data_IF_061515642923
#
_entry.id   IF_061515642923
#
_cell.length_a   1.000
_cell.length_b   1.000
_cell.length_c   1.000
_cell.angle_alpha   90.00
_cell.angle_beta   90.00
_cell.angle_gamma   90.00
#
_symmetry.space_group_name_H-M   'P 1'
#
loop_
_entity.id
_entity.type
_entity.pdbx_description
1 polymer ?
#
# COMPACT_ATOMS: atom_id res chain seq x y z
N UNK A 1 3.19 -18.21 3.48
CA UNK A 1 3.65 -17.41 2.83
C UNK A 1 4.49 -16.00 3.87
N UNK A 2 3.88 -15.64 4.39
CA UNK A 2 4.62 -14.16 5.43
C UNK A 2 6.24 -15.11 5.78
N UNK A 3 6.30 -16.38 6.51
CA UNK A 3 7.69 -16.23 6.68
C UNK A 3 8.52 -16.56 5.47
N UNK A 4 8.07 -16.89 4.25
CA UNK A 4 9.06 -17.12 2.61
C UNK A 4 9.19 -15.50 2.07
N UNK A 5 8.28 -14.44 2.56
CA UNK A 5 8.96 -13.18 2.48
C UNK A 5 9.19 -12.84 3.62
N UNK A 6 9.84 -12.63 4.36
CA UNK A 6 10.58 -12.14 5.31
C UNK A 6 11.70 -13.06 5.37
N UNK A 7 11.97 -14.22 5.19
CA UNK A 7 13.18 -15.72 4.49
C UNK A 7 13.59 -14.07 2.96
N UNK A 8 13.55 -14.36 2.27
CA UNK A 8 13.78 -13.44 1.10
C UNK A 8 14.07 -11.92 1.58
N UNK A 9 13.75 -11.23 2.23
CA UNK A 9 14.09 -9.71 2.65
C UNK A 9 14.74 -9.93 3.38
N UNK A 10 15.57 -11.38 4.50
CA UNK A 10 16.22 -10.95 5.30
C UNK A 10 17.70 -11.76 4.61
N UNK A 11 17.17 -12.51 3.18
CA UNK A 11 18.59 -12.98 2.80
C UNK A 11 18.90 -12.14 1.34
N UNK A 12 18.04 -10.35 1.28
CA UNK A 12 18.86 -9.80 0.50
C UNK A 12 19.30 -8.50 1.40
N UNK A 13 19.14 -8.76 2.91
CA UNK A 13 19.89 -7.69 3.71
C UNK A 13 19.31 -6.48 3.87
N UNK A 14 17.55 -6.76 3.74
CA UNK A 14 16.91 -5.76 3.94
C UNK A 14 15.91 -5.39 5.37
N UNK A 15 16.34 -6.79 6.59
CA UNK A 15 15.83 -6.95 7.51
C UNK A 15 16.19 -6.02 8.60
N UNK A 16 17.30 -5.50 8.02
CA UNK A 16 18.33 -5.13 9.27
C UNK A 16 17.55 -3.58 9.85
N UNK A 17 17.91 -2.75 10.94
CA UNK A 17 17.21 -2.04 11.58
C UNK A 17 17.29 -0.77 10.95
N UNK A 18 18.54 -0.58 10.25
CA UNK A 18 19.16 0.77 9.49
C UNK A 18 18.04 0.95 8.22
N UNK A 19 17.80 -0.32 7.64
CA UNK A 19 16.93 -0.26 6.49
C UNK A 19 15.42 -0.19 7.02
N UNK A 20 15.27 -0.84 7.68
CA UNK A 20 13.59 -0.61 8.28
C UNK A 20 13.24 0.17 8.27
N UNK A 21 14.34 1.32 9.57
CA UNK A 21 14.07 2.96 10.20
C UNK A 21 13.66 3.50 8.87
N UNK A 22 14.77 3.60 8.19
CA UNK A 22 14.42 4.45 6.52
C UNK A 22 13.61 3.58 5.83
N UNK A 23 13.14 3.15 5.67
CA UNK A 23 11.44 3.35 5.17
C UNK A 23 12.14 2.35 3.71
N UNK A 24 12.89 1.18 3.73
CA UNK A 24 13.02 0.39 2.95
C UNK A 24 12.26 -0.39 2.26
N UNK A 25 11.44 -0.57 3.34
CA UNK A 25 10.39 -1.50 3.51
C UNK A 25 9.63 -1.22 3.97
N UNK A 26 8.49 -1.64 3.48
CA UNK A 26 6.64 -1.62 3.81
C UNK A 26 5.78 -2.77 3.56
N UNK A 27 5.42 -3.69 4.27
CA UNK A 27 4.29 -4.69 4.41
C UNK A 27 3.44 -3.74 4.40
N UNK A 28 2.26 -4.30 2.99
CA UNK A 28 0.94 -4.44 2.94
C UNK A 28 0.16 -4.66 2.81
N UNK A 29 -1.10 -5.03 3.65
CA UNK A 29 -2.36 -6.55 3.05
C UNK A 29 -3.51 -5.70 3.88
N UNK A 30 -4.50 -6.14 3.30
CA UNK A 30 -5.83 -6.15 3.93
C UNK A 30 -6.22 -7.34 4.83
N UNK A 31 -5.51 -8.50 4.65
CA UNK A 31 -5.24 -9.45 5.83
C UNK A 31 -5.00 -9.06 7.03
N UNK A 32 -6.06 -8.15 8.41
CA UNK A 32 -5.39 -7.91 9.73
C UNK A 32 -4.27 -9.35 10.14
N UNK A 33 -4.98 -10.46 10.09
CA UNK A 33 -4.30 -12.15 10.51
C UNK A 33 -2.39 -11.85 9.88
N UNK A 34 -2.40 -11.77 8.58
CA UNK A 34 -1.23 -11.68 7.97
C UNK A 34 -0.10 -10.28 8.69
N UNK A 35 -0.72 -9.40 8.80
CA UNK A 35 0.18 -8.23 9.54
C UNK A 35 0.52 -8.65 10.74
N UNK A 36 -0.71 -9.20 11.63
CA UNK A 36 -0.73 -9.43 13.13
C UNK A 36 0.67 -10.76 12.67
N UNK A 37 0.53 -11.97 12.24
CA UNK A 37 1.39 -12.80 11.97
C UNK A 37 2.30 -12.01 11.80
N UNK A 38 2.84 -11.11 11.01
CA UNK A 38 4.26 -10.63 10.35
C UNK A 38 4.68 -10.03 11.87
N UNK A 39 4.15 -9.08 12.19
CA UNK A 39 4.26 -8.52 13.32
C UNK A 39 4.78 -9.11 14.76
N UNK A 40 3.97 -10.35 14.84
CA UNK A 40 4.67 -11.17 15.90
C UNK A 40 6.28 -11.77 15.46
N UNK A 41 6.19 -11.98 14.03
CA UNK A 41 7.52 -12.39 13.70
C UNK A 41 8.63 -11.71 13.93
N UNK A 42 8.35 -9.92 13.57
CA UNK A 42 9.22 -8.89 13.91
C UNK A 42 8.36 -7.92 13.73
N UNK A 43 8.53 -7.40 14.94
CA UNK A 43 8.50 -6.02 15.47
C UNK A 43 8.91 -4.91 14.39
N UNK A 44 9.69 -4.97 13.75
CA UNK A 44 10.46 -3.55 13.61
C UNK A 44 10.17 -3.29 12.37
N UNK A 45 9.30 -4.36 11.62
CA UNK A 45 8.93 -4.30 9.75
C UNK A 45 7.47 -3.34 10.34
N UNK A 46 7.73 -2.12 9.22
CA UNK A 46 6.83 -1.28 9.01
C UNK A 46 5.63 -1.68 8.29
N UNK A 47 4.32 -1.93 8.77
CA UNK A 47 2.94 -2.49 8.30
C UNK A 47 1.97 -1.31 8.04
N UNK A 48 1.57 -1.44 6.75
CA UNK A 48 0.30 -0.59 6.92
C UNK A 48 -0.95 -1.47 5.84
N UNK A 49 -1.90 -1.34 6.85
CA UNK A 49 -2.83 -1.92 6.88
C UNK A 49 -4.00 -1.19 5.37
N UNK A 50 -4.35 -1.84 4.59
CA UNK A 50 -5.04 -1.40 3.36
C UNK A 50 -6.80 -1.54 3.86
N UNK A 51 -7.56 -0.88 3.16
CA UNK A 51 -8.50 -0.78 3.97
C UNK A 51 -9.47 -0.60 2.84
N UNK A 52 -10.33 -1.54 2.09
CA UNK A 52 -11.42 -1.48 1.34
C UNK A 52 -12.48 -0.09 1.23
N UNK A 53 -12.62 0.17 0.09
CA UNK A 53 -13.59 1.15 -0.34
C UNK A 53 -15.22 0.83 -0.01
N UNK A 54 -14.99 2.35 0.77
CA UNK A 54 -16.30 2.11 1.78
C UNK A 54 -16.31 1.25 3.14
N UNK A 55 -15.27 1.01 3.42
CA UNK A 55 -14.85 0.16 4.94
C UNK A 55 -14.39 1.61 5.66
N UNK A 56 -13.40 2.38 5.43
CA UNK A 56 -13.39 3.25 6.41
C UNK A 56 -13.96 4.04 7.06
N UNK A 57 -15.22 4.20 6.52
CA UNK A 57 -15.85 4.91 7.28
C UNK A 57 -17.16 3.94 8.42
N UNK A 58 -16.71 2.69 8.47
CA UNK A 58 -17.49 1.63 9.38
C UNK A 58 -16.14 1.73 10.63
N UNK A 59 -15.30 1.97 10.75
CA UNK A 59 -14.24 1.87 11.67
C UNK A 59 -14.46 3.14 12.66
N UNK A 60 -14.55 2.80 13.74
CA UNK A 60 -14.43 3.50 15.07
C UNK A 60 -13.33 3.72 15.62
N UNK A 61 -13.38 4.80 16.60
CA UNK A 61 -11.64 5.05 17.11
C UNK A 61 -11.12 3.61 17.64
N UNK A 62 -11.88 2.60 18.58
CA UNK A 62 -11.22 1.13 19.15
C UNK A 62 -11.08 0.50 18.13
N UNK A 63 -11.45 0.64 16.32
CA UNK A 63 -11.19 -0.62 15.83
C UNK A 63 -9.70 0.55 15.20
N UNK A 64 -9.61 1.46 14.99
CA UNK A 64 -8.27 2.33 14.71
C UNK A 64 -7.29 2.13 15.33
N UNK A 65 -7.31 2.23 17.00
CA UNK A 65 -6.19 1.84 17.66
C UNK A 65 -5.82 0.52 17.64
N UNK A 66 -6.93 -0.25 17.57
CA UNK A 66 -5.94 -1.66 17.77
C UNK A 66 -5.70 -2.15 16.12
N UNK A 67 -5.72 -1.77 14.86
CA UNK A 67 -4.82 -1.64 13.69
C UNK A 67 -3.92 -0.79 14.50
N UNK A 68 -3.43 0.34 14.77
CA UNK A 68 -2.67 1.33 15.40
C UNK A 68 -1.72 0.82 15.89
N UNK A 69 -1.90 -0.91 17.04
CA UNK A 69 -1.21 -1.62 17.63
C UNK A 69 -0.05 -2.19 17.05
N UNK A 70 -0.57 -2.57 15.69
CA UNK A 70 0.74 -3.53 14.89
C UNK A 70 1.11 -2.86 13.52
N UNK A 71 -0.17 -1.92 12.98
CA UNK A 71 0.33 -1.09 11.45
C UNK A 71 0.09 0.53 12.18
N UNK A 72 1.70 0.71 11.34
CA UNK A 72 2.00 2.41 11.41
C UNK A 72 1.66 2.98 10.74
N UNK A 73 0.92 2.37 9.78
CA UNK A 73 -0.25 2.86 8.16
C UNK A 73 -0.82 2.42 8.04
N UNK A 74 -2.60 3.26 7.45
CA UNK A 74 -3.53 3.08 6.66
C UNK A 74 -3.67 3.33 5.13
N UNK A 75 -3.64 2.60 4.63
CA UNK A 75 -3.69 3.43 3.01
C UNK A 75 -5.28 2.74 2.55
N UNK A 76 -6.13 3.64 2.96
CA UNK A 76 -7.60 3.41 2.26
C UNK A 76 -7.91 3.63 1.21
N UNK A 77 -9.04 3.49 0.58
CA UNK A 77 -9.60 4.09 -1.01
C UNK A 77 -9.31 5.77 -0.95
N UNK A 78 -8.43 6.09 -2.10
CA UNK A 78 -8.58 7.83 -1.86
C UNK A 78 -10.11 8.35 -1.94
N UNK A 79 -11.17 7.94 -2.49
CA UNK A 79 -12.43 8.47 -2.18
C UNK A 79 -12.98 8.32 -1.12
N UNK A 80 -12.57 7.63 0.13
CA UNK A 80 -12.99 8.12 1.18
C UNK A 80 -12.78 9.19 2.14
N UNK A 81 -11.25 9.51 1.24
CA UNK A 81 -10.78 10.52 2.63
C UNK A 81 -11.33 11.87 2.54
N UNK A 82 -11.85 12.55 3.37
CA UNK A 82 -11.90 13.90 3.59
C UNK A 82 -10.85 14.73 4.39
N UNK A 83 -10.96 15.87 4.80
CA UNK A 83 -10.08 16.29 5.44
C UNK A 83 -10.00 16.24 6.93
N UNK A 84 -11.68 16.13 7.48
CA UNK A 84 -11.72 15.81 8.93
C UNK A 84 -11.07 14.24 9.29
N UNK A 85 -11.48 13.79 8.26
CA UNK A 85 -11.20 12.13 8.69
C UNK A 85 -9.53 11.66 8.05
N UNK A 86 -8.99 12.69 7.49
CA UNK A 86 -7.27 12.60 7.47
C UNK A 86 -6.79 12.94 8.60
N UNK A 87 -7.45 13.97 9.22
CA UNK A 87 -6.93 14.64 10.46
C UNK A 87 -6.94 13.73 11.76
N UNK A 88 -7.66 13.56 11.74
CA UNK A 88 -8.31 12.18 12.84
C UNK A 88 -6.95 11.21 12.51
N UNK A 89 -7.11 10.53 11.43
CA UNK A 89 -6.52 9.63 11.32
C UNK A 89 -4.88 9.71 11.72
N UNK A 90 -3.97 11.11 11.68
CA UNK A 90 -3.02 11.76 11.34
C UNK A 90 -2.69 12.04 13.45
N UNK A 91 -4.00 12.36 13.87
CA UNK A 91 -4.11 12.64 15.05
C UNK A 91 -4.00 11.42 16.20
N UNK A 92 -4.47 9.88 15.76
CA UNK A 92 -3.97 8.74 15.84
C UNK A 92 -2.76 8.32 15.42
N UNK A 93 -1.86 9.02 15.08
CA UNK A 93 -0.57 8.80 14.80
C UNK A 93 -0.24 7.67 13.40
N UNK A 94 -0.84 7.71 12.48
CA UNK A 94 -0.84 7.02 11.46
C UNK A 94 -0.43 7.83 10.05
N UNK A 95 0.67 6.95 9.66
CA UNK A 95 0.85 7.42 7.94
C UNK A 95 -0.08 6.80 7.46
N UNK A 96 -0.77 8.22 6.48
CA UNK A 96 -1.87 7.88 5.64
C UNK A 96 -1.40 7.99 4.31
N UNK A 97 -1.89 6.89 3.26
CA UNK A 97 -1.19 6.57 2.30
C UNK A 97 -2.24 6.15 1.17
N UNK A 98 -2.91 6.67 0.38
CA UNK A 98 -4.39 6.37 -0.66
C UNK A 98 -3.96 5.33 -1.34
N UNK A 99 -4.76 4.51 -2.07
CA UNK A 99 -4.65 3.92 -3.39
C UNK A 99 -5.66 4.51 -4.21
N UNK A 100 -6.02 4.10 -5.18
CA UNK A 100 -4.99 4.49 -6.67
C UNK A 100 -5.01 5.62 -7.04
N UNK A 101 -4.27 6.95 -7.09
CA UNK A 101 -4.76 8.07 -7.81
C UNK A 101 -4.19 8.53 -8.69
N UNK A 102 -4.94 8.77 -9.89
CA UNK A 102 -4.64 8.96 -11.05
C UNK A 102 -4.74 10.33 -11.42
N UNK A 103 -5.24 10.89 -11.21
CA UNK A 103 -5.98 12.31 -11.29
C UNK A 103 -5.05 13.26 -10.80
N UNK A 104 -4.65 14.30 -11.89
CA UNK A 104 -3.45 15.09 -10.76
C UNK A 104 -4.76 16.55 -9.86
N UNK A 105 -5.93 16.65 -9.76
CA UNK A 105 -6.78 17.03 -9.30
C UNK A 105 -7.18 16.38 -8.16
N UNK A 106 -6.74 15.04 -7.81
CA UNK A 106 -7.26 14.22 -6.77
C UNK A 106 -5.84 14.09 -6.23
N UNK A 107 -4.60 14.13 -6.37
CA UNK A 107 -3.11 14.68 -6.30
C UNK A 107 -2.78 15.66 -5.47
N UNK A 108 -3.40 16.56 -6.22
CA UNK A 108 -3.75 18.07 -5.27
C UNK A 108 -4.18 17.93 -4.48
N UNK A 109 -5.77 17.84 -4.18
CA UNK A 109 -6.47 17.58 -3.24
C UNK A 109 -6.20 17.07 -2.11
N UNK A 110 -5.41 15.54 -2.50
CA UNK A 110 -4.93 14.90 -0.92
C UNK A 110 -3.42 15.57 -0.58
N UNK A 111 -2.69 15.75 -1.12
CA UNK A 111 -1.56 16.89 -0.83
C UNK A 111 -2.05 17.87 0.41
N UNK A 112 -2.60 18.59 -0.02
CA UNK A 112 -3.32 20.33 0.68
C UNK A 112 -3.63 19.47 1.32
N UNK A 113 -4.34 18.24 2.11
CA UNK A 113 -4.47 17.13 2.71
C UNK A 113 -3.19 17.07 4.09
N UNK A 114 -2.37 17.32 3.47
CA UNK A 114 -1.20 16.98 4.15
C UNK A 114 -0.65 15.45 3.83
N UNK A 115 -1.34 14.48 3.18
CA UNK A 115 -1.23 13.10 2.73
C UNK A 115 0.10 12.72 1.50
N UNK A 116 0.74 12.04 2.29
CA UNK A 116 1.97 11.75 0.58
C UNK A 116 0.78 10.95 0.21
N UNK A 117 0.81 11.41 -1.71
CA UNK A 117 -0.14 10.38 -2.61
C UNK A 117 0.94 9.42 -2.89
N UNK A 118 1.08 7.76 -2.71
CA UNK A 118 1.88 7.20 -3.86
C UNK A 118 0.85 6.82 -5.08
N UNK A 119 1.85 7.28 -5.98
CA UNK A 119 1.64 7.00 -7.18
C UNK A 119 1.76 5.39 -7.48
N UNK A 120 0.65 4.82 -7.15
CA UNK A 120 0.87 3.24 -7.73
C UNK A 120 0.19 3.49 -9.06
N UNK A 121 1.14 3.11 -9.91
CA UNK A 121 1.14 3.03 -11.13
C UNK A 121 -0.01 1.42 -11.30
N UNK A 122 -1.48 1.82 -11.41
CA UNK A 122 -2.24 0.36 -11.95
C UNK A 122 -1.44 0.24 -13.86
N UNK A 123 -0.15 -0.99 -13.59
CA UNK A 123 -0.31 -1.56 -15.13
C UNK A 123 -1.40 -1.98 -16.33
N UNK A 124 -2.69 -1.85 -15.60
CA UNK A 124 -4.07 -2.17 -16.23
C UNK A 124 -3.97 -1.87 -17.58
N UNK A 125 -3.79 -0.64 -17.57
CA UNK A 125 -3.46 -0.48 -19.55
C UNK A 125 -2.39 -0.88 -20.30
N UNK A 126 -1.24 -1.62 -19.71
CA UNK A 126 -0.49 -1.86 -20.77
C UNK A 126 -0.46 -3.22 -21.82
N UNK A 127 -1.26 -3.78 -20.96
CA UNK A 127 -2.32 -5.32 -21.19
C UNK A 127 -2.98 -4.83 -22.26
N UNK A 128 -3.74 -3.74 -22.64
CA UNK A 128 -4.70 -3.34 -23.16
C UNK A 128 -4.34 -2.99 -24.75
N UNK A 129 -3.20 -1.96 -24.57
CA UNK A 129 -2.17 -1.66 -25.85
C UNK A 129 -1.70 -2.55 -26.10
N UNK A 130 -1.01 -3.27 -25.25
CA UNK A 130 0.41 -4.64 -26.34
C UNK A 130 -0.96 -5.78 -27.05
N UNK A 131 -1.89 -5.75 -26.11
CA UNK A 131 -3.16 -7.00 -27.07
C UNK A 131 -3.31 -6.37 -28.52
N UNK A 132 -3.28 -5.46 -28.26
CA UNK A 132 -4.26 -4.57 -29.65
C UNK A 132 -2.61 -4.77 -30.69
N UNK A 133 -1.16 -4.67 -30.44
CA UNK A 133 -0.21 -4.28 -31.39
C UNK A 133 0.20 -5.69 -31.91
N UNK A 134 -0.22 -6.27 -31.70
CA UNK A 134 0.41 -8.11 -32.17
C UNK A 134 -1.27 -8.13 -33.08
N UNK A 135 -0.72 -7.58 -34.33
CA UNK A 135 -1.52 -8.02 -36.13
C UNK A 135 -0.09 -8.10 -36.67
N UNK A 136 0.42 -9.54 -36.81
CA UNK A 136 0.85 -9.92 -38.55
C UNK A 136 2.36 -9.27 -38.67
N UNK A 137 3.34 -10.10 -38.13
CA UNK A 137 4.50 -10.07 -39.33
C UNK A 137 4.89 -11.65 -39.82
N UNK A 138 4.26 -12.48 -40.60
CA UNK A 138 4.51 -13.76 -40.95
C UNK A 138 5.91 -13.55 -41.54
N UNK A 139 7.27 -13.66 -40.88
CA UNK A 139 8.01 -13.27 -41.58
C UNK A 139 8.71 -15.07 -41.78
N UNK A 140 8.21 -15.83 -42.96
CA UNK A 140 8.54 -17.10 -43.35
C UNK A 140 10.11 -17.22 -43.35
N UNK A 141 11.30 -17.65 -42.77
CA UNK A 141 12.08 -18.19 -43.42
C UNK A 141 12.38 -19.71 -43.15
N UNK A 142 12.56 -20.40 -43.96
CA UNK A 142 12.87 -22.00 -44.46
C UNK A 142 14.46 -22.00 -43.90
N UNK A 143 14.82 -22.52 -42.67
CA UNK A 143 16.32 -23.49 -43.50
C UNK A 143 15.91 -25.19 -43.92
#
# INVERSE_FOLDING_TARGET
MEEQLLASLKKHHLLNNNKLKNGHVMIQSFSDESLKKIHRQNKHVPLVKLVDKGELQQFNDQRLKEIRSYAIGLGPDYTDLTEQNTHHLKDLGFIVHPYTVNEKADMLRLINMALMVSLQISLINIKKSLSSNVKLENINTKI
#
